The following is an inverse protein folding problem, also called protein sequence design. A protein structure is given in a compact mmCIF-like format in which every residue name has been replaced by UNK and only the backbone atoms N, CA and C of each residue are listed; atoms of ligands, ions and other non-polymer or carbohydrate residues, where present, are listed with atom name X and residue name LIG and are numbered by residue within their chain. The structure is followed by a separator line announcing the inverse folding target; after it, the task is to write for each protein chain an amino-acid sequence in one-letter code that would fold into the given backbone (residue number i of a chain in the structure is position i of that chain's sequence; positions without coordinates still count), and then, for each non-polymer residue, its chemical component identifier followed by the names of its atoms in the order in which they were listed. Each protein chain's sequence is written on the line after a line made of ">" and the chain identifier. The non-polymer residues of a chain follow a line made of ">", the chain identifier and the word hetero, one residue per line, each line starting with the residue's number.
data_IF_011193333736
#
_entry.id   IF_011193333736
#
_cell.length_a   1.000
_cell.length_b   1.000
_cell.length_c   1.000
_cell.angle_alpha   90.00
_cell.angle_beta   90.00
_cell.angle_gamma   90.00
#
_symmetry.space_group_name_H-M   'P 1'
#
loop_
_entity.id
_entity.type
_entity.pdbx_description
1 polymer ?
#
# COMPACT_ATOMS: atom_id res chain seq x y z
N UNK A 1 -13.24 -16.00 10.72
CA UNK A 1 -12.04 -16.63 11.64
C UNK A 1 -12.13 -15.28 12.86
N UNK A 2 -12.35 -16.43 13.57
CA UNK A 2 -12.64 -15.14 15.03
C UNK A 2 -11.21 -14.19 15.34
N UNK A 3 -11.59 -13.48 16.29
CA UNK A 3 -10.69 -12.22 16.70
C UNK A 3 -8.85 -13.08 17.19
N UNK A 4 -9.38 -14.01 18.12
CA UNK A 4 -8.38 -15.17 19.22
C UNK A 4 -7.30 -15.42 18.21
N UNK A 5 -8.16 -16.61 17.03
CA UNK A 5 -7.45 -17.44 15.85
C UNK A 5 -7.00 -16.29 15.61
N UNK A 6 -6.93 -15.31 14.59
CA UNK A 6 -6.50 -14.33 14.01
C UNK A 6 -5.54 -13.80 14.55
N UNK A 7 -5.46 -13.26 15.74
CA UNK A 7 -4.03 -12.60 16.86
C UNK A 7 -3.57 -13.77 17.12
N UNK A 8 -3.75 -14.92 17.30
CA UNK A 8 -2.95 -16.28 17.07
C UNK A 8 -1.67 -16.33 16.52
N UNK A 9 -2.85 -16.12 15.41
CA UNK A 9 -1.95 -16.41 13.57
C UNK A 9 -0.77 -15.61 13.16
N UNK A 10 -1.14 -14.14 13.91
CA UNK A 10 0.24 -13.28 13.24
C UNK A 10 0.94 -13.19 14.49
N UNK A 11 0.45 -13.76 15.92
CA UNK A 11 1.67 -13.40 16.89
C UNK A 11 2.81 -14.70 17.04
N UNK A 12 2.45 -15.89 16.03
CA UNK A 12 3.14 -17.05 15.75
C UNK A 12 4.13 -16.71 14.95
N UNK A 13 4.13 -15.89 13.93
CA UNK A 13 5.29 -15.33 13.35
C UNK A 13 6.18 -15.91 11.73
N UNK A 14 5.72 -17.43 12.32
CA UNK A 14 6.03 -18.68 10.98
C UNK A 14 5.11 -18.18 10.06
N UNK A 15 5.74 -18.91 8.87
CA UNK A 15 5.26 -18.50 7.32
C UNK A 15 4.12 -19.26 7.00
N UNK A 16 3.28 -20.13 7.58
CA UNK A 16 2.42 -20.86 7.50
C UNK A 16 1.10 -20.35 8.33
N UNK A 17 1.66 -19.62 9.41
CA UNK A 17 0.78 -18.92 10.44
C UNK A 17 0.63 -17.87 9.75
N UNK A 18 1.29 -16.84 8.94
CA UNK A 18 0.95 -15.30 8.68
C UNK A 18 0.50 -15.78 7.16
N UNK A 19 0.40 -17.09 6.42
CA UNK A 19 -0.17 -17.17 5.26
C UNK A 19 -1.65 -17.23 5.50
N UNK A 20 -2.41 -18.17 6.54
CA UNK A 20 -3.17 -18.41 7.09
C UNK A 20 -3.88 -16.63 7.72
N UNK A 21 -3.09 -16.03 8.10
CA UNK A 21 -3.79 -14.44 8.87
C UNK A 21 -3.90 -13.82 7.70
N UNK A 22 -3.30 -13.91 6.38
CA UNK A 22 -3.26 -12.79 5.29
C UNK A 22 -4.15 -13.25 4.75
N UNK A 23 -5.23 -14.89 4.27
CA UNK A 23 -5.94 -15.47 3.89
C UNK A 23 -7.02 -14.45 4.98
N UNK A 24 -7.50 -14.46 6.11
CA UNK A 24 -8.30 -14.76 6.96
C UNK A 24 -8.49 -13.21 7.14
N UNK A 25 -7.46 -12.51 6.97
CA UNK A 25 -7.51 -10.70 7.15
C UNK A 25 -8.45 -10.17 5.30
N UNK A 26 -8.24 -11.23 4.32
CA UNK A 26 -9.37 -10.74 3.20
C UNK A 26 -10.75 -11.14 3.28
N UNK A 27 -11.06 -11.19 4.59
CA UNK A 27 -12.82 -11.12 4.66
C UNK A 27 -12.55 -10.36 5.83
N UNK A 28 -11.94 -9.32 6.80
CA UNK A 28 -11.98 -8.27 7.38
C UNK A 28 -12.13 -7.20 6.79
N UNK A 29 -13.01 -5.82 7.21
CA UNK A 29 -12.72 -4.61 6.81
C UNK A 29 -10.84 -4.20 7.58
N UNK A 30 -11.14 -3.00 7.29
CA UNK A 30 -9.57 -2.14 7.90
C UNK A 30 -9.80 -1.47 9.12
N UNK A 31 -10.91 -1.39 9.45
CA UNK A 31 -11.41 -1.39 10.91
C UNK A 31 -11.14 -2.10 11.30
N UNK A 32 -11.87 -3.67 11.61
CA UNK A 32 -11.41 -4.90 12.07
C UNK A 32 -10.22 -5.54 12.26
N UNK A 33 -9.12 -4.98 11.46
CA UNK A 33 -7.97 -5.42 11.15
C UNK A 33 -7.28 -4.54 12.24
N UNK A 34 -7.33 -3.29 12.35
CA UNK A 34 -7.04 -2.19 13.22
C UNK A 34 -7.47 -1.79 14.43
N UNK A 35 -8.50 -2.60 14.94
CA UNK A 35 -9.16 -3.38 16.18
C UNK A 35 -8.19 -4.30 16.76
N UNK A 36 -8.05 -5.62 15.83
CA UNK A 36 -7.42 -6.64 16.18
C UNK A 36 -6.05 -6.69 16.65
N UNK A 37 -5.53 -5.25 15.98
CA UNK A 37 -4.20 -4.98 15.94
C UNK A 37 -3.54 -3.66 17.13
N UNK A 38 -4.45 -4.11 18.38
CA UNK A 38 -4.65 -2.78 19.21
C UNK A 38 -3.01 -2.69 20.05
N UNK A 39 -2.76 -1.41 20.52
CA UNK A 39 -1.50 -0.94 21.04
C UNK A 39 -0.80 -2.39 21.85
N UNK A 40 -1.24 -3.40 22.64
CA UNK A 40 -0.67 -3.84 23.61
C UNK A 40 -0.35 -5.15 23.02
N UNK A 41 -1.11 -5.14 21.61
CA UNK A 41 -0.70 -6.46 20.90
C UNK A 41 0.53 -6.18 19.77
N UNK A 42 0.76 -4.80 19.72
CA UNK A 42 1.81 -4.16 18.93
C UNK A 42 2.88 -4.05 19.60
N UNK A 43 2.65 -3.83 20.96
CA UNK A 43 3.85 -3.95 21.86
C UNK A 43 4.72 -5.13 21.84
N UNK A 44 3.79 -6.52 22.21
CA UNK A 44 3.89 -7.51 22.37
C UNK A 44 4.62 -8.51 21.43
N UNK A 45 4.47 -8.11 20.36
CA UNK A 45 4.24 -8.87 19.03
C UNK A 45 5.14 -8.26 17.91
N UNK A 46 5.49 -6.96 17.92
CA UNK A 46 6.20 -6.28 17.57
C UNK A 46 6.51 -6.34 15.52
N UNK A 47 7.57 -7.40 15.76
CA UNK A 47 8.13 -8.06 14.62
C UNK A 47 7.50 -8.92 13.67
N UNK A 48 6.78 -9.39 14.37
CA UNK A 48 5.39 -10.69 13.46
C UNK A 48 4.41 -9.28 13.08
N UNK A 49 3.91 -8.95 14.15
CA UNK A 49 2.79 -7.38 13.10
C UNK A 49 3.72 -7.19 11.78
N UNK A 50 4.92 -6.12 12.46
CA UNK A 50 5.92 -5.68 11.56
C UNK A 50 5.85 -6.26 9.94
N UNK A 51 6.19 -7.91 9.96
CA UNK A 51 5.58 -8.61 8.84
C UNK A 51 4.53 -8.54 8.36
N UNK A 52 3.62 -8.99 9.32
CA UNK A 52 2.54 -9.52 8.87
C UNK A 52 1.87 -8.46 8.05
N UNK A 53 1.99 -6.68 8.43
CA UNK A 53 1.44 -5.30 8.18
C UNK A 53 2.31 -5.22 6.31
N UNK A 54 3.50 -5.20 6.52
CA UNK A 54 3.87 -5.31 5.32
C UNK A 54 3.14 -6.15 4.31
N UNK A 55 3.16 -7.34 4.42
CA UNK A 55 2.77 -8.14 3.82
C UNK A 55 0.90 -7.94 3.08
N UNK A 56 0.33 -7.63 4.37
CA UNK A 56 -1.15 -7.33 4.13
C UNK A 56 -1.34 -6.13 3.39
N UNK A 57 -0.74 -5.41 3.44
CA UNK A 57 -0.64 -3.65 2.72
C UNK A 57 -0.74 -4.01 0.94
N UNK A 58 0.39 -4.81 0.58
CA UNK A 58 0.56 -5.32 -0.84
C UNK A 58 -0.47 -6.56 -1.29
N UNK A 59 -1.13 -7.27 -0.74
CA UNK A 59 -2.58 -7.95 -1.24
C UNK A 59 -3.56 -6.59 -1.49
N UNK A 60 -3.59 -5.42 -0.46
CA UNK A 60 -5.02 -4.61 -0.70
C UNK A 60 -5.20 -4.05 -1.85
N UNK A 61 -6.12 -4.01 -2.25
CA UNK A 61 -6.04 -3.24 -3.86
C UNK A 61 -5.66 -1.58 -3.58
N UNK A 62 -5.18 -0.87 -4.68
CA UNK A 62 -4.53 0.09 -4.95
C UNK A 62 -4.73 1.09 -3.88
N UNK A 63 -6.08 1.36 -3.70
CA UNK A 63 -6.61 2.67 -3.39
C UNK A 63 -6.99 2.38 -1.77
N UNK A 64 -7.51 0.88 -1.23
CA UNK A 64 -7.71 0.93 0.09
C UNK A 64 -6.12 0.97 1.01
N UNK A 65 -5.07 0.38 -0.31
CA UNK A 65 -3.55 0.07 0.64
C UNK A 65 -3.27 1.62 0.72
N UNK A 66 -4.13 2.67 0.19
CA UNK A 66 -3.31 3.81 0.35
C UNK A 66 -4.24 4.49 1.72
N UNK A 67 -5.05 4.17 1.95
CA UNK A 67 -5.48 4.52 3.36
C UNK A 67 -5.35 3.61 4.52
N UNK A 68 -5.10 2.37 4.42
CA UNK A 68 -4.49 1.81 5.14
C UNK A 68 -2.76 1.59 5.51
N UNK A 69 -2.40 2.13 4.80
CA UNK A 69 -0.75 2.34 4.70
C UNK A 69 -0.56 3.77 5.61
N UNK A 70 -1.58 5.08 5.63
CA UNK A 70 -1.25 6.09 6.56
C UNK A 70 -1.16 5.39 7.93
N UNK A 71 -2.11 4.59 8.49
CA UNK A 71 -2.83 3.94 9.32
C UNK A 71 -1.10 3.52 9.97
N UNK A 72 -1.09 2.21 8.74
CA UNK A 72 0.39 1.52 9.34
C UNK A 72 1.37 2.54 9.26
N UNK A 73 1.88 3.34 8.75
CA UNK A 73 2.95 4.13 8.81
C UNK A 73 2.91 4.56 10.11
N UNK A 74 1.82 5.69 10.53
CA UNK A 74 1.77 6.08 12.28
C UNK A 74 1.88 4.82 13.17
N UNK A 75 1.70 3.54 12.79
CA UNK A 75 2.03 2.23 14.03
C UNK A 75 3.70 2.46 13.97
N UNK A 76 4.29 2.43 12.72
CA UNK A 76 6.14 2.63 12.67
C UNK A 76 6.31 3.61 13.26
N UNK A 77 5.43 4.80 13.30
CA UNK A 77 6.04 6.34 14.88
C UNK A 77 5.70 6.33 15.46
N UNK A 78 4.87 5.20 16.42
CA UNK A 78 4.49 4.83 17.60
C UNK A 78 4.53 3.30 18.30
N UNK A 79 3.34 2.37 17.83
CA UNK A 79 3.53 1.37 18.33
C UNK A 79 4.63 -0.22 18.60
N UNK A 80 4.85 0.32 16.42
CA UNK A 80 6.45 0.11 16.37
C UNK A 80 7.58 0.23 16.55
N UNK A 81 7.92 1.88 17.06
CA UNK A 81 9.31 2.63 17.52
C UNK A 81 10.19 2.30 17.55
N UNK A 82 10.56 0.92 18.50
CA UNK A 82 11.12 0.16 18.85
C UNK A 82 12.21 -0.63 17.67
N UNK A 83 11.07 -0.53 16.80
CA UNK A 83 11.86 -1.98 15.62
C UNK A 83 12.71 -1.32 14.53
N UNK A 84 13.88 -1.99 14.63
CA UNK A 84 15.03 -1.25 13.81
C UNK A 84 14.68 -0.61 12.49
N UNK A 85 14.79 0.28 12.38
CA UNK A 85 14.66 1.56 10.75
C UNK A 85 13.17 1.74 11.06
N UNK A 86 12.43 1.36 12.15
CA UNK A 86 11.20 1.83 11.84
C UNK A 86 10.93 2.84 10.96
N UNK A 87 11.33 4.17 11.02
CA UNK A 87 11.08 5.54 10.47
C UNK A 87 11.38 5.35 8.93
N UNK A 88 12.15 4.66 8.80
CA UNK A 88 12.76 4.37 7.04
C UNK A 88 11.55 3.38 6.43
N UNK A 89 11.38 2.44 7.46
CA UNK A 89 9.98 1.29 7.01
C UNK A 89 8.62 2.60 6.62
N UNK A 90 8.35 3.28 7.55
CA UNK A 90 7.55 3.96 7.16
C UNK A 90 7.26 4.78 6.04
N UNK A 91 8.88 5.12 6.11
CA UNK A 91 8.78 6.14 4.63
C UNK A 91 8.38 5.43 3.17
N UNK A 92 9.50 4.46 3.59
CA UNK A 92 9.32 3.23 2.43
C UNK A 92 7.86 2.80 1.89
N UNK A 93 7.16 2.46 3.22
CA UNK A 93 5.50 1.91 2.89
C UNK A 93 5.02 3.27 1.80
N UNK A 94 4.79 4.06 2.67
CA UNK A 94 4.45 5.35 2.06
C UNK A 94 4.41 5.64 0.74
N UNK A 95 6.14 5.62 0.19
CA UNK A 95 6.55 5.81 -1.42
C UNK A 95 6.16 4.55 -2.30
N UNK A 96 6.29 3.55 -1.72
CA UNK A 96 5.89 1.93 -1.96
C UNK A 96 4.42 2.09 -2.88
N UNK A 97 3.11 2.95 -1.82
CA UNK A 97 1.89 3.05 -1.98
C UNK A 97 1.74 4.12 -3.19
N UNK A 98 2.57 5.24 -2.64
CA UNK A 98 1.81 6.65 -3.36
C UNK A 98 2.56 6.25 -5.01
N UNK A 99 3.34 5.32 -4.99
CA UNK A 99 3.69 4.79 -6.40
C UNK A 99 2.84 3.98 -7.45
N UNK A 100 1.98 2.87 -6.52
CA UNK A 100 1.28 2.32 -6.91
C UNK A 100 -0.10 3.10 -7.24
N UNK A 101 -0.58 3.88 -6.55
CA UNK A 101 -1.75 5.13 -6.90
C UNK A 101 -1.53 5.79 -8.08
N UNK A 102 -0.35 5.68 -8.47
CA UNK A 102 0.05 7.10 -9.20
C UNK A 102 -0.12 6.29 -10.72
N UNK A 103 0.67 5.10 -10.41
CA UNK A 103 0.14 4.20 -11.98
C UNK A 103 -0.75 3.87 -11.71
N UNK A 104 -1.87 3.41 -10.58
CA UNK A 104 -3.18 2.85 -11.13
C UNK A 104 -3.99 4.25 -11.40
N UNK A 105 -3.74 5.43 -11.14
CA UNK A 105 -4.75 6.70 -11.59
C UNK A 105 -4.24 7.18 -12.86
N UNK A 106 -3.06 6.93 -13.61
CA UNK A 106 -2.61 6.96 -14.67
C UNK A 106 -3.32 6.06 -15.65
N UNK A 107 -3.19 4.68 -15.35
CA UNK A 107 -4.05 4.05 -15.88
C UNK A 107 -5.61 4.09 -16.15
N UNK A 108 -5.90 4.23 -15.00
CA UNK A 108 -7.19 4.84 -15.34
C UNK A 108 -7.49 6.10 -16.00
N UNK A 109 -6.99 7.00 -16.03
CA UNK A 109 -6.86 8.22 -17.21
C UNK A 109 -6.91 7.69 -18.76
N UNK A 110 -5.69 7.27 -18.96
CA UNK A 110 -5.86 6.70 -20.19
C UNK A 110 -6.76 5.57 -20.69
N UNK A 111 -7.81 5.00 -19.74
CA UNK A 111 -8.70 4.26 -19.65
C UNK A 111 -10.01 4.86 -20.12
N UNK A 112 -10.00 6.45 -20.47
CA UNK A 112 -11.36 7.22 -20.64
C UNK A 112 -10.89 7.14 -22.13
N UNK A 113 -10.16 7.31 -22.51
CA UNK A 113 -10.22 7.69 -24.08
C UNK A 113 -10.88 6.51 -24.71
N UNK A 114 -11.40 5.30 -24.95
CA UNK A 114 -12.92 4.59 -25.34
C UNK A 114 -13.90 5.40 -25.39
N UNK A 115 -14.18 6.35 -24.01
CA UNK A 115 -15.51 7.28 -23.53
C UNK A 115 -15.46 8.23 -24.58
N UNK A 116 -14.07 8.98 -24.88
CA UNK A 116 -14.12 10.26 -25.87
C UNK A 116 -14.23 9.90 -27.20
N UNK A 117 -13.88 8.93 -27.93
CA UNK A 117 -13.41 9.15 -29.42
C UNK A 117 -14.54 7.68 -30.21
N UNK A 118 -15.51 7.11 -28.74
CA UNK A 118 -16.93 6.19 -29.45
C UNK A 118 -17.83 7.16 -30.05
N UNK A 119 -18.34 5.95 -31.18
CA UNK A 119 -19.42 6.09 -32.30
C UNK A 119 -20.66 7.48 -30.91
N UNK A 120 -20.78 7.20 -29.99
CA UNK A 120 -21.78 7.86 -29.06
C UNK A 120 -21.08 8.47 -27.75
N UNK A 121 -19.98 8.85 -27.80
CA UNK A 121 -19.16 9.86 -27.18
C UNK A 121 -19.81 11.14 -26.90
N UNK A 122 -20.23 11.19 -25.69
CA UNK A 122 -20.44 12.84 -25.57
C UNK A 122 -19.45 13.75 -24.86
N UNK A 123 -18.84 13.02 -24.46
CA UNK A 123 -17.14 14.18 -24.20
C UNK A 123 -16.84 14.77 -25.35
N UNK A 124 -16.11 15.86 -25.27
CA UNK A 124 -15.11 16.75 -26.29
C UNK A 124 -14.04 16.11 -26.24
N UNK A 125 -13.68 15.75 -27.34
CA UNK A 125 -12.65 15.53 -27.82
C UNK A 125 -11.23 15.73 -26.96
N UNK A 126 -10.99 17.17 -27.28
CA UNK A 126 -9.91 17.75 -25.98
C UNK A 126 -10.00 17.42 -24.48
N UNK A 127 -11.16 16.76 -24.12
CA UNK A 127 -11.08 16.15 -22.69
C UNK A 127 -9.99 14.66 -22.41
N UNK A 128 -10.11 13.92 -23.22
CA UNK A 128 -9.08 12.96 -23.63
C UNK A 128 -7.75 13.45 -23.36
N UNK A 129 -7.25 14.26 -24.32
CA UNK A 129 -5.38 15.19 -24.94
C UNK A 129 -5.29 15.32 -23.36
N UNK A 130 -6.56 16.00 -22.71
CA UNK A 130 -6.02 16.12 -21.66
C UNK A 130 -5.59 15.78 -20.30
N UNK A 131 -6.43 14.14 -20.17
CA UNK A 131 -6.43 13.13 -19.50
C UNK A 131 -5.62 12.32 -19.76
N UNK A 132 -4.92 12.86 -20.78
CA UNK A 132 -3.60 11.66 -21.06
C UNK A 132 -2.19 12.68 -20.81
N UNK A 133 -2.52 14.34 -20.94
CA UNK A 133 -1.31 14.72 -20.32
C UNK A 133 -1.29 14.81 -18.87
N UNK A 134 -2.37 14.34 -18.12
CA UNK A 134 -2.52 13.84 -16.51
C UNK A 134 -1.94 12.99 -16.77
N UNK A 135 -2.37 11.70 -17.11
CA UNK A 135 -1.50 10.34 -17.07
C UNK A 135 -0.10 10.36 -17.13
N UNK A 136 0.54 11.22 -17.69
CA UNK A 136 1.86 11.48 -18.18
C UNK A 136 2.25 11.67 -17.04
N UNK A 137 1.71 13.06 -16.43
CA UNK A 137 2.58 13.34 -15.65
C UNK A 137 2.42 12.79 -14.26
N UNK A 138 1.31 11.95 -13.59
CA UNK A 138 1.71 10.82 -13.26
C UNK A 138 2.45 9.66 -12.59
N UNK A 139 3.17 9.33 -14.51
CA UNK A 139 4.40 7.89 -15.08
C UNK A 139 5.30 9.08 -14.37
N UNK A 140 5.56 10.46 -14.38
CA UNK A 140 6.76 11.11 -14.10
C UNK A 140 7.06 11.55 -12.32
N UNK A 141 5.60 11.54 -11.71
CA UNK A 141 5.60 10.95 -10.58
C UNK A 141 5.79 10.07 -9.38
N UNK A 142 5.56 8.90 -10.37
CA UNK A 142 5.62 7.12 -10.01
C UNK A 142 6.96 7.07 -9.64
N UNK A 143 7.79 7.63 -11.32
CA UNK A 143 9.30 7.81 -11.67
C UNK A 143 10.43 8.29 -10.57
N UNK A 144 9.66 9.35 -10.18
CA UNK A 144 9.85 10.31 -8.98
C UNK A 144 10.23 9.84 -7.62
N UNK A 145 9.30 8.95 -7.56
CA UNK A 145 9.15 8.42 -6.42
C UNK A 145 9.51 6.62 -6.15
N UNK A 146 9.81 6.30 -7.36
CA UNK A 146 10.92 5.36 -7.45
C UNK A 146 12.08 5.29 -6.93
N UNK A 147 13.18 6.95 -7.40
CA UNK A 147 14.41 6.93 -7.19
C UNK A 147 14.32 7.22 -5.74
N UNK A 148 13.55 7.89 -4.68
CA UNK A 148 13.16 7.97 -3.71
C UNK A 148 13.42 6.53 -2.75
N UNK A 149 12.27 5.95 -3.38
CA UNK A 149 12.33 4.35 -3.22
C UNK A 149 14.21 3.61 -2.84
N UNK A 150 14.46 3.81 -4.13
CA UNK A 150 16.05 2.90 -4.38
C UNK A 150 16.91 3.72 -3.40
N UNK A 151 16.95 4.89 -2.96
CA UNK A 151 17.60 6.40 -2.04
C UNK A 151 17.66 5.71 -0.72
N UNK A 152 16.05 5.08 -0.79
CA UNK A 152 16.38 4.84 0.81
C UNK A 152 16.69 3.21 0.90
N UNK A 153 16.70 2.84 0.12
CA UNK A 153 16.97 1.11 0.43
C UNK A 153 18.47 0.95 0.16
N UNK A 154 19.55 2.08 -0.26
CA UNK A 154 20.52 2.10 -0.49
C UNK A 154 21.33 1.48 -1.85
N UNK A 155 20.17 1.57 -2.93
CA UNK A 155 20.07 1.04 -3.90
C UNK A 155 20.67 2.52 -4.91
N UNK A 156 22.12 2.63 -5.92
CA UNK A 156 22.25 3.09 -6.57
C UNK A 156 21.39 2.87 -8.01
N UNK A 157 20.98 4.34 -8.42
CA UNK A 157 20.33 4.41 -9.49
C UNK A 157 20.73 3.94 -10.99
N UNK A 158 20.45 2.58 -10.88
CA UNK A 158 21.04 1.89 -12.43
C UNK A 158 21.08 0.65 -12.05
N UNK A 159 21.35 -0.18 -11.03
CA UNK A 159 21.16 -1.44 -10.56
C UNK A 159 20.43 -2.46 -11.30
N UNK A 160 19.42 -2.28 -12.60
CA UNK A 160 18.98 -3.21 -12.71
C UNK A 160 19.07 -3.68 -14.01
#
# INVERSE_FOLDING_TARGET
>A
MDAETFRDLVAAGDEASRADALHGARSLTFSDVSELLDYDFLDEHSEQVSQFLQEWLRQLPVYQRAEAADWVASQYLLGLVHLEHSWGTAARLLLEVYTAVAEQLATDLEGFRPLTEGPDAEAPTGVADRLDGLAATLHGVRESLLSEIDALSGKEPGDG
#
